data_IF_722833462527
#
_entry.id   IF_722833462527
#
_cell.length_a   1.000
_cell.length_b   1.000
_cell.length_c   1.000
_cell.angle_alpha   90.00
_cell.angle_beta   90.00
_cell.angle_gamma   90.00
#
_symmetry.space_group_name_H-M   'P 1'
#
loop_
_entity.id
_entity.type
_entity.pdbx_description
1 polymer ?
#
# COMPACT_ATOMS: atom_id res chain seq x y z
N UNK A 1 14.05 17.78 9.74
CA UNK A 1 14.24 16.76 11.07
C UNK A 1 12.87 17.38 11.23
N UNK A 2 12.17 16.14 12.08
CA UNK A 2 10.36 16.56 12.22
C UNK A 2 10.71 17.29 13.41
N UNK A 3 9.66 18.18 13.61
CA UNK A 3 9.68 19.25 14.74
C UNK A 3 9.49 17.59 16.14
N UNK A 4 10.60 18.70 17.15
CA UNK A 4 10.80 17.67 18.17
C UNK A 4 10.13 18.11 19.65
N UNK A 5 9.04 18.98 19.46
CA UNK A 5 7.29 19.35 20.12
C UNK A 5 6.49 19.54 19.36
N UNK A 6 5.67 18.94 19.26
CA UNK A 6 4.37 18.91 18.83
C UNK A 6 3.28 19.11 19.88
N UNK A 7 2.76 20.60 19.59
CA UNK A 7 1.62 20.40 20.24
C UNK A 7 0.52 19.72 20.24
N UNK A 8 -0.19 19.47 21.20
CA UNK A 8 -1.28 18.66 21.44
C UNK A 8 -2.61 19.37 21.43
N UNK A 9 -2.60 20.25 20.26
CA UNK A 9 -3.49 21.24 19.97
C UNK A 9 -4.74 20.41 19.88
N UNK A 10 -5.45 20.09 20.83
CA UNK A 10 -6.62 19.70 20.63
C UNK A 10 -7.58 20.98 20.64
N UNK A 11 -7.07 21.55 19.35
CA UNK A 11 -7.79 22.68 18.50
C UNK A 11 -9.53 21.60 18.20
N UNK A 12 -10.78 22.13 19.01
CA UNK A 12 -11.88 21.94 19.25
C UNK A 12 -12.11 22.68 18.04
N UNK A 13 -12.05 22.62 16.26
CA UNK A 13 -12.01 22.87 15.32
C UNK A 13 -13.20 22.31 14.76
N UNK A 14 -14.31 23.67 15.66
CA UNK A 14 -16.37 23.56 15.10
C UNK A 14 -16.27 22.97 13.51
N UNK A 15 -17.48 21.43 13.86
CA UNK A 15 -17.94 20.64 13.13
C UNK A 15 -17.21 20.17 11.98
N UNK A 16 -16.14 20.02 11.61
CA UNK A 16 -15.59 19.32 10.53
C UNK A 16 -14.40 18.23 10.59
N UNK A 17 -13.71 17.46 12.10
CA UNK A 17 -12.71 17.27 12.00
C UNK A 17 -12.63 15.55 12.62
N UNK A 18 -13.41 14.80 12.70
CA UNK A 18 -13.37 13.66 13.53
C UNK A 18 -12.46 12.42 12.72
N UNK A 19 -11.23 12.18 13.49
CA UNK A 19 -10.76 10.93 13.67
C UNK A 19 -9.01 10.70 13.55
N UNK A 20 -8.58 11.48 13.40
CA UNK A 20 -7.20 11.32 13.70
C UNK A 20 -6.83 11.19 15.17
N UNK A 21 -6.59 9.69 15.61
CA UNK A 21 -6.46 9.45 16.90
C UNK A 21 -5.28 9.50 17.77
N UNK A 22 -4.28 9.36 18.95
CA UNK A 22 -3.49 9.90 19.57
C UNK A 22 -2.45 8.33 18.47
N UNK A 23 -2.85 7.58 18.35
CA UNK A 23 -1.88 6.25 17.78
C UNK A 23 -1.60 6.60 16.27
N UNK A 24 -2.57 6.86 15.18
CA UNK A 24 -2.44 7.95 14.26
C UNK A 24 -1.52 8.61 14.27
N UNK A 25 -1.43 9.93 14.84
CA UNK A 25 -0.03 10.82 15.44
C UNK A 25 1.10 10.21 15.75
N UNK A 26 1.04 9.27 16.64
CA UNK A 26 2.27 8.65 17.42
C UNK A 26 3.16 7.91 15.86
N UNK A 27 2.35 6.97 14.82
CA UNK A 27 2.79 6.51 13.81
C UNK A 27 2.89 7.21 12.72
N UNK A 28 2.16 8.05 12.65
CA UNK A 28 2.73 9.43 11.44
C UNK A 28 4.25 9.98 11.90
N UNK A 29 4.59 10.37 13.11
CA UNK A 29 5.99 10.91 13.71
C UNK A 29 6.73 10.09 13.71
N UNK A 30 6.70 8.43 13.53
CA UNK A 30 7.32 7.53 13.82
C UNK A 30 7.91 7.20 15.20
N UNK A 31 6.48 7.57 16.26
CA UNK A 31 7.06 7.49 17.59
C UNK A 31 6.87 5.83 18.06
N UNK A 32 7.52 4.82 17.82
CA UNK A 32 7.14 3.31 17.75
C UNK A 32 6.65 3.11 18.98
N UNK A 33 7.52 3.77 20.23
CA UNK A 33 7.78 3.20 21.70
C UNK A 33 5.88 3.92 22.13
N UNK A 34 5.84 5.15 21.52
CA UNK A 34 4.33 5.67 21.88
C UNK A 34 3.34 4.63 21.57
N UNK A 35 3.41 4.21 20.21
CA UNK A 35 2.64 3.13 18.91
C UNK A 35 3.08 1.80 20.30
N UNK A 36 3.58 1.76 20.83
CA UNK A 36 3.59 0.04 21.60
C UNK A 36 3.24 0.21 22.55
N UNK A 37 3.37 1.35 23.37
CA UNK A 37 2.53 1.93 24.61
C UNK A 37 1.20 1.78 24.92
N UNK A 38 0.46 2.48 23.79
CA UNK A 38 -0.85 2.63 23.37
C UNK A 38 -1.55 1.61 23.32
N UNK A 39 -0.66 0.09 22.15
CA UNK A 39 -1.23 -1.00 22.33
C UNK A 39 -1.03 -2.14 23.01
N UNK A 40 -0.89 -1.91 24.11
CA UNK A 40 -0.23 -2.27 25.48
C UNK A 40 -1.72 -1.58 26.12
N UNK A 41 -1.99 -0.72 26.28
CA UNK A 41 -3.12 -0.09 27.12
C UNK A 41 -4.47 -0.71 26.41
N UNK A 42 -4.69 -0.21 24.98
CA UNK A 42 -5.68 -1.20 24.20
C UNK A 42 -5.51 -1.54 22.79
N UNK A 43 -5.37 -2.77 22.89
CA UNK A 43 -4.81 -3.93 21.75
C UNK A 43 -6.13 -3.44 20.28
N UNK A 44 -7.30 -2.71 20.75
CA UNK A 44 -8.09 -2.55 19.62
C UNK A 44 -7.84 -1.07 19.06
N UNK A 45 -6.99 -0.70 19.26
CA UNK A 45 -5.97 0.69 18.85
C UNK A 45 -5.82 -0.05 17.66
N UNK A 46 -5.41 -1.06 17.32
CA UNK A 46 -4.45 -1.73 15.91
C UNK A 46 -5.69 -1.54 15.29
N UNK A 47 -7.11 -1.68 15.13
CA UNK A 47 -8.04 -1.54 13.66
C UNK A 47 -7.83 -0.23 13.39
N UNK A 48 -7.20 1.05 14.30
CA UNK A 48 -7.23 2.48 13.76
C UNK A 48 -6.03 2.36 12.78
N UNK A 49 -5.08 1.78 13.11
CA UNK A 49 -3.43 1.95 12.75
C UNK A 49 -3.84 1.13 11.26
N UNK A 50 -4.11 -0.03 11.55
CA UNK A 50 -4.44 -0.96 10.01
C UNK A 50 -5.74 -0.68 9.01
N UNK A 51 -6.72 0.07 9.33
CA UNK A 51 -7.96 0.06 8.42
C UNK A 51 -7.43 0.91 7.40
N UNK A 52 -7.46 0.04 6.22
CA UNK A 52 -7.35 1.15 5.05
C UNK A 52 -8.29 2.24 4.43
N UNK A 53 -9.66 2.30 4.39
CA UNK A 53 -10.20 3.63 4.84
C UNK A 53 -10.08 4.37 5.78
N UNK A 54 -9.40 4.39 6.88
CA UNK A 54 -9.02 5.17 7.50
C UNK A 54 -7.71 5.98 7.20
N UNK A 55 -6.81 5.05 6.72
CA UNK A 55 -5.52 5.71 6.14
C UNK A 55 -5.30 6.42 5.07
N UNK A 56 -6.22 5.97 4.02
CA UNK A 56 -6.44 7.02 3.16
C UNK A 56 -7.55 8.17 3.24
N UNK A 57 -8.09 8.44 3.91
CA UNK A 57 -8.26 9.31 4.40
C UNK A 57 -7.15 10.44 5.01
N UNK A 58 -6.18 9.74 5.77
CA UNK A 58 -5.76 10.73 6.78
C UNK A 58 -4.28 10.69 6.13
N UNK A 59 -4.26 10.32 4.92
CA UNK A 59 -3.37 10.78 3.76
C UNK A 59 -3.34 11.77 2.84
N UNK A 60 -5.09 11.73 2.43
CA UNK A 60 -5.70 13.10 2.31
C UNK A 60 -5.24 14.33 3.13
N UNK A 61 -5.17 14.40 3.98
CA UNK A 61 -4.35 15.45 5.15
C UNK A 61 -3.33 15.74 5.07
N UNK A 62 -2.19 14.37 5.55
CA UNK A 62 -0.76 14.34 5.60
C UNK A 62 0.02 14.95 3.91
N UNK A 63 -0.76 14.45 2.68
CA UNK A 63 -0.26 15.12 1.44
C UNK A 63 0.19 16.22 1.36
N UNK A 64 -1.17 16.97 1.81
CA UNK A 64 -1.25 18.43 1.57
C UNK A 64 -0.40 19.45 2.86
N UNK A 65 0.00 19.35 3.52
CA UNK A 65 0.95 19.97 4.46
C UNK A 65 2.91 19.39 4.06
N UNK A 66 3.36 20.49 3.41
CA UNK A 66 4.99 21.01 3.05
C UNK A 66 5.72 19.96 4.26
N UNK A 67 4.78 20.10 6.01
CA UNK A 67 5.82 19.31 7.04
C UNK A 67 5.62 17.93 7.25
N UNK A 68 4.58 17.51 6.39
CA UNK A 68 4.32 15.74 6.55
C UNK A 68 5.06 15.22 5.11
N UNK A 69 5.81 15.82 4.41
CA UNK A 69 6.62 14.63 3.64
C UNK A 69 7.21 13.32 4.09
N UNK A 70 7.64 13.02 5.36
CA UNK A 70 8.34 11.68 5.89
C UNK A 70 7.03 10.46 6.60
N UNK A 71 5.79 11.19 6.37
CA UNK A 71 4.67 10.61 7.13
C UNK A 71 5.04 8.99 6.61
N UNK A 72 4.78 8.91 5.42
CA UNK A 72 4.90 7.26 4.88
C UNK A 72 6.13 6.38 5.47
N UNK A 73 7.26 6.87 5.51
CA UNK A 73 8.38 6.45 5.50
C UNK A 73 8.29 6.40 7.20
N UNK A 74 7.78 7.61 7.91
CA UNK A 74 7.21 6.97 9.81
C UNK A 74 6.66 5.83 9.96
N UNK A 75 5.07 5.75 9.26
CA UNK A 75 4.57 4.48 9.19
C UNK A 75 5.03 3.40 8.81
N UNK A 76 5.76 3.31 7.83
CA UNK A 76 6.11 2.21 7.55
C UNK A 76 7.65 1.49 8.34
N UNK A 77 8.06 2.42 9.16
CA UNK A 77 8.85 2.25 10.09
C UNK A 77 8.52 1.40 11.36
N UNK A 78 7.31 2.40 11.62
CA UNK A 78 6.53 1.47 12.96
C UNK A 78 5.70 0.16 12.68
N UNK A 79 5.45 0.21 11.22
CA UNK A 79 4.81 -0.60 11.19
C UNK A 79 6.09 -2.22 10.65
N UNK A 80 7.33 -2.19 10.56
CA UNK A 80 8.45 -2.80 10.25
C UNK A 80 8.62 -3.32 12.00
N UNK A 81 8.87 -1.86 12.82
CA UNK A 81 9.50 -2.31 14.18
C UNK A 81 7.99 -3.12 14.76
N UNK A 82 7.30 -2.92 14.53
CA UNK A 82 5.81 -3.73 15.03
C UNK A 82 5.71 -5.09 14.34
N UNK A 83 5.89 -5.76 13.09
CA UNK A 83 6.26 -6.53 12.72
C UNK A 83 7.63 -7.50 13.60
N UNK A 84 9.00 -6.85 13.70
CA UNK A 84 9.69 -7.57 14.68
C UNK A 84 9.58 -7.77 15.80
N UNK A 85 9.03 -6.79 16.70
CA UNK A 85 8.58 -7.04 18.05
C UNK A 85 7.40 -8.56 18.11
N UNK A 86 6.90 -8.60 17.52
CA UNK A 86 6.24 -9.63 16.93
C UNK A 86 6.42 -11.14 16.57
N UNK A 87 7.57 -10.85 16.03
CA UNK A 87 8.46 -12.35 15.83
C UNK A 87 9.42 -12.54 16.83
N UNK A 88 9.65 -12.47 17.99
CA UNK A 88 10.44 -12.65 18.91
C UNK A 88 9.94 -13.52 20.01
N UNK A 89 10.42 -14.55 20.44
CA UNK A 89 10.13 -15.62 21.10
C UNK A 89 9.51 -17.44 20.64
N UNK A 90 8.78 -16.91 19.73
CA UNK A 90 8.12 -18.21 19.41
C UNK A 90 8.27 -19.06 17.67
N UNK A 91 8.97 -18.10 17.26
CA UNK A 91 9.15 -18.46 15.56
C UNK A 91 8.11 -18.43 14.73
N UNK A 92 7.24 -17.93 15.49
CA UNK A 92 5.98 -18.41 13.83
C UNK A 92 5.57 -16.77 13.56
N UNK A 93 5.10 -16.30 12.64
CA UNK A 93 4.83 -14.66 12.34
C UNK A 93 3.44 -14.84 12.86
N UNK A 94 3.75 -13.53 13.78
CA UNK A 94 2.07 -13.30 14.34
C UNK A 94 1.26 -12.17 13.29
N UNK A 95 2.12 -11.25 12.73
CA UNK A 95 1.05 -10.46 12.57
C UNK A 95 0.64 -10.66 10.90
N UNK A 96 1.46 -11.16 9.80
CA UNK A 96 1.24 -11.54 8.67
C UNK A 96 0.11 -12.77 8.70
N UNK A 97 0.40 -13.79 9.83
CA UNK A 97 -0.71 -14.81 10.20
C UNK A 97 -2.09 -14.47 10.27
N UNK A 98 -1.88 -12.97 11.20
CA UNK A 98 -3.35 -12.72 11.47
C UNK A 98 -4.07 -11.77 11.00
N UNK A 99 -3.58 -12.09 9.37
CA UNK A 99 -4.71 -10.90 8.62
C UNK A 99 -4.10 -9.76 8.17
N UNK A 100 -2.81 -9.43 8.41
CA UNK A 100 -2.14 -7.94 8.69
C UNK A 100 -1.67 -7.79 7.80
N UNK A 101 -0.83 -8.83 7.28
CA UNK A 101 0.24 -8.41 6.02
C UNK A 101 0.09 -7.33 4.89
N UNK A 102 -1.33 -7.27 4.25
CA UNK A 102 -1.94 -5.95 3.83
C UNK A 102 -1.71 -4.94 3.99
N UNK A 103 -1.79 -4.59 5.29
CA UNK A 103 -1.42 -3.27 5.93
C UNK A 103 0.25 -3.51 5.50
N UNK A 104 0.78 -4.15 6.35
CA UNK A 104 2.19 -3.84 6.40
C UNK A 104 3.14 -3.87 4.61
N UNK A 105 2.63 -4.60 3.73
CA UNK A 105 2.50 -4.30 2.30
C UNK A 105 2.14 -3.14 1.74
N UNK A 106 1.10 -2.42 1.90
CA UNK A 106 0.62 -1.21 1.92
C UNK A 106 1.35 -0.22 2.37
N UNK A 107 1.70 -0.19 3.41
CA UNK A 107 2.77 0.75 4.27
C UNK A 107 4.22 1.08 3.97
N UNK A 108 4.76 -0.36 3.45
CA UNK A 108 6.22 -0.26 2.97
C UNK A 108 5.77 0.67 1.23
N UNK A 109 5.12 0.01 0.80
CA UNK A 109 4.94 0.36 -0.53
C UNK A 109 4.69 1.81 -0.79
N UNK A 110 3.77 2.60 0.04
CA UNK A 110 3.22 4.20 0.23
C UNK A 110 4.77 4.71 0.57
N UNK A 111 5.70 3.91 1.27
CA UNK A 111 7.27 4.66 1.81
C UNK A 111 7.96 4.73 0.54
N UNK A 112 7.84 3.85 -0.42
CA UNK A 112 8.60 3.28 -1.26
C UNK A 112 10.16 2.35 -0.56
N UNK A 113 9.52 1.58 0.30
CA UNK A 113 10.76 0.92 1.12
C UNK A 113 11.00 -0.63 0.88
N UNK A 114 11.52 -0.51 -0.80
CA UNK A 114 11.95 -1.73 -1.45
C UNK A 114 12.40 -3.02 -0.77
N UNK A 115 13.62 -2.43 0.40
CA UNK A 115 13.61 -3.49 1.15
C UNK A 115 12.55 -4.12 1.89
N UNK A 116 11.94 -3.56 2.64
CA UNK A 116 10.59 -4.35 3.49
C UNK A 116 9.84 -4.40 2.78
N UNK A 117 9.87 -3.96 1.59
CA UNK A 117 8.67 -5.04 0.23
C UNK A 117 9.24 -6.36 0.24
N UNK A 118 10.63 -6.40 -0.37
CA UNK A 118 10.70 -7.71 -0.20
C UNK A 118 11.04 -8.55 0.73
N UNK A 119 11.52 -8.14 1.60
CA UNK A 119 11.49 -8.79 2.44
C UNK A 119 10.26 -9.72 3.25
N UNK A 120 9.00 -8.70 2.98
CA UNK A 120 7.54 -9.22 3.01
C UNK A 120 7.34 -10.63 2.29
N UNK A 121 7.51 -9.95 0.91
CA UNK A 121 7.30 -10.87 -0.06
C UNK A 121 8.06 -12.12 -0.53
N UNK A 122 9.54 -12.36 0.13
CA UNK A 122 10.06 -13.25 0.75
C UNK A 122 9.49 -14.20 1.28
N UNK A 123 8.65 -13.83 2.06
CA UNK A 123 8.21 -14.62 3.33
C UNK A 123 7.02 -15.03 2.48
N UNK A 124 5.62 -14.23 2.00
CA UNK A 124 4.75 -14.61 1.20
C UNK A 124 4.56 -13.92 -0.19
N UNK A 125 4.71 -14.40 -1.41
CA UNK A 125 4.85 -14.12 -2.46
C UNK A 125 3.36 -13.53 -2.47
N UNK A 126 2.29 -14.33 -2.15
CA UNK A 126 1.07 -14.18 -2.53
C UNK A 126 0.32 -13.00 -1.84
N UNK A 127 1.21 -11.99 -1.03
CA UNK A 127 0.75 -10.69 -0.42
C UNK A 127 0.68 -9.93 -1.14
N UNK A 128 1.29 -9.67 -2.54
CA UNK A 128 1.28 -8.90 -3.36
C UNK A 128 -0.75 -8.93 -3.87
N UNK A 129 -1.19 -9.88 -4.14
CA UNK A 129 -3.03 -10.05 -4.39
C UNK A 129 -3.64 -9.23 -2.93
N UNK A 130 -3.09 -9.13 -2.14
CA UNK A 130 -3.61 -8.41 -1.16
C UNK A 130 -4.30 -9.70 -0.15
N UNK A 131 -4.57 -8.73 1.27
CA UNK A 131 -5.06 -9.12 2.47
C UNK A 131 -6.05 -8.64 3.30
N UNK A 132 -7.35 -8.93 3.62
CA UNK A 132 -8.44 -7.81 4.42
C UNK A 132 -8.97 -7.03 3.84
N UNK A 133 -8.67 -5.62 4.14
CA UNK A 133 -9.33 -4.52 3.53
C UNK A 133 -7.97 -4.31 2.21
N UNK A 134 -6.71 -4.91 1.78
CA UNK A 134 -6.14 -4.37 1.36
C UNK A 134 -5.96 -5.34 -0.19
N UNK A 135 -6.60 -4.73 -1.24
CA UNK A 135 -5.82 -5.38 -2.69
C UNK A 135 -5.13 -5.20 -3.51
N UNK A 136 -4.68 -5.91 -4.54
CA UNK A 136 -3.72 -5.88 -5.11
C UNK A 136 -3.85 -4.14 -6.24
N UNK A 137 -5.09 -3.88 -6.41
CA UNK A 137 -5.33 -2.41 -6.90
C UNK A 137 -4.75 -0.93 -5.89
N UNK A 138 -4.95 -1.48 -4.30
CA UNK A 138 -4.70 -0.42 -3.52
C UNK A 138 -2.91 -0.60 -3.05
N UNK A 139 -2.20 -1.76 -3.15
CA UNK A 139 -0.94 -2.00 -3.42
C UNK A 139 -0.25 -1.47 -4.30
N UNK A 140 -0.63 -1.56 -4.98
CA UNK A 140 -0.32 -0.41 -6.84
C UNK A 140 -0.27 0.93 -6.86
N UNK A 141 -1.26 1.05 -5.89
CA UNK A 141 -1.53 2.67 -5.94
C UNK A 141 -0.65 3.24 -4.76
N UNK A 142 -0.35 2.44 -3.47
CA UNK A 142 0.93 3.02 -2.62
C UNK A 142 1.83 3.14 -3.16
N UNK A 143 2.45 2.24 -4.10
CA UNK A 143 3.67 2.30 -4.76
C UNK A 143 3.77 3.36 -5.67
N UNK A 144 2.67 3.66 -6.49
CA UNK A 144 2.43 4.69 -7.64
C UNK A 144 2.73 5.81 -6.92
N UNK A 145 2.16 6.13 -5.81
CA UNK A 145 2.14 7.69 -5.12
C UNK A 145 3.75 7.58 -4.11
N UNK A 146 4.28 6.54 -4.21
CA UNK A 146 5.17 6.59 -3.36
C UNK A 146 6.58 7.37 -4.76
N UNK A 147 7.15 7.98 -4.25
CA UNK A 147 8.95 8.25 -4.99
C UNK A 147 9.70 7.33 -5.34
N UNK A 148 9.39 6.40 -5.72
CA UNK A 148 10.29 4.94 -5.69
C UNK A 148 9.45 4.06 -6.69
N UNK A 149 9.92 4.36 -8.09
CA UNK A 149 9.40 3.38 -8.98
C UNK A 149 9.91 1.80 -9.60
N UNK A 150 10.80 1.59 -8.73
CA UNK A 150 11.42 0.07 -8.62
C UNK A 150 10.66 -0.49 -7.68
N UNK A 151 9.95 0.08 -6.70
CA UNK A 151 9.01 -0.40 -5.58
C UNK A 151 7.64 -1.03 -6.94
N UNK A 152 7.10 -0.30 -7.29
CA UNK A 152 6.26 -0.20 -8.48
C UNK A 152 6.35 -1.96 -9.38
N UNK A 153 7.74 -1.82 -9.44
CA UNK A 153 8.27 -2.80 -10.79
C UNK A 153 8.25 -4.03 -10.05
N UNK A 154 8.51 -4.07 -8.50
CA UNK A 154 9.06 -5.29 -8.12
C UNK A 154 7.27 -5.84 -7.77
N UNK A 155 6.76 -5.32 -7.35
CA UNK A 155 4.87 -5.45 -7.05
C UNK A 155 4.94 -5.68 -8.56
N UNK A 156 4.92 -5.55 -9.30
CA UNK A 156 4.07 -5.48 -11.01
C UNK A 156 4.64 -6.87 -11.28
N UNK A 157 5.98 -7.02 -11.00
CA UNK A 157 6.94 -8.29 -11.21
C UNK A 157 6.16 -9.51 -10.56
N UNK A 158 6.08 -9.18 -9.29
CA UNK A 158 5.81 -10.44 -8.35
C UNK A 158 3.81 -10.78 -8.84
N UNK A 159 3.60 -9.76 -9.27
CA UNK A 159 2.02 -9.95 -9.72
C UNK A 159 1.89 -11.03 -11.16
N UNK A 160 2.75 -10.28 -12.10
CA UNK A 160 2.56 -11.16 -13.29
C UNK A 160 3.52 -12.69 -13.00
N UNK A 161 4.29 -12.43 -12.63
CA UNK A 161 5.24 -13.77 -12.48
C UNK A 161 5.67 -14.15 -11.00
N UNK A 162 5.01 -14.76 -10.55
CA UNK A 162 5.03 -14.61 -8.81
C UNK A 162 6.24 -16.10 -8.64
N UNK A 163 7.36 -16.03 -8.22
CA UNK A 163 8.44 -16.65 -8.37
C UNK A 163 7.94 -18.36 -7.75
N UNK A 164 6.95 -18.92 -7.69
CA UNK A 164 6.98 -20.50 -7.42
C UNK A 164 5.77 -20.84 -7.41
N UNK A 165 4.92 -21.71 -7.65
CA UNK A 165 3.87 -21.79 -7.73
C UNK A 165 3.36 -22.53 -6.39
N UNK A 166 1.85 -21.69 -5.96
CA UNK A 166 0.50 -22.60 -5.04
C UNK A 166 -0.27 -23.35 -6.37
N UNK A 167 -0.18 -24.40 -6.14
CA UNK A 167 -1.00 -25.23 -7.18
C UNK A 167 -2.25 -25.52 -6.27
N UNK A 168 -3.74 -25.33 -7.07
CA UNK A 168 -4.05 -26.55 -6.81
C UNK A 168 -3.99 -27.38 -8.86
N UNK A 169 -3.78 -28.39 -9.18
CA UNK A 169 -3.57 -29.72 -8.49
C UNK A 169 -4.51 -30.70 -9.50
N UNK A 170 -3.76 -31.00 -10.67
CA UNK A 170 -4.32 -32.10 -11.44
C UNK A 170 -4.18 -31.48 -12.91
N UNK A 171 -3.57 -31.95 -13.88
CA UNK A 171 -3.62 -32.26 -14.75
C UNK A 171 -4.38 -30.94 -15.93
N UNK A 172 -3.48 -30.30 -17.23
CA UNK A 172 -3.54 -29.87 -18.36
C UNK A 172 -2.38 -28.74 -19.17
N UNK A 173 -1.57 -29.36 -19.52
CA UNK A 173 -0.40 -28.65 -19.87
C UNK A 173 -0.72 -28.14 -21.37
N UNK A 174 -2.32 -28.34 -21.62
CA UNK A 174 -2.67 -27.85 -23.22
C UNK A 174 -3.27 -26.50 -23.22
N UNK A 175 -3.97 -26.05 -22.13
CA UNK A 175 -5.15 -24.65 -22.10
C UNK A 175 -4.40 -23.36 -21.42
N UNK A 176 -3.23 -23.02 -20.68
CA UNK A 176 -3.06 -22.98 -19.79
C UNK A 176 -2.50 -20.53 -20.54
N UNK A 177 -2.61 -21.03 -21.69
CA UNK A 177 -1.61 -19.95 -22.82
C UNK A 177 -2.40 -18.66 -22.66
N UNK A 178 -3.67 -19.01 -22.89
CA UNK A 178 -4.73 -18.16 -22.82
C UNK A 178 -5.18 -17.15 -21.11
N UNK A 179 -5.42 -18.19 -20.41
CA UNK A 179 -5.72 -17.74 -19.24
C UNK A 179 -5.07 -17.14 -18.66
N UNK A 180 -3.57 -17.24 -18.82
CA UNK A 180 -2.15 -16.40 -18.39
C UNK A 180 -2.37 -15.18 -19.04
N UNK A 181 -2.50 -14.81 -20.38
CA UNK A 181 -2.50 -13.67 -21.10
C UNK A 181 -3.92 -12.80 -20.39
N UNK A 182 -4.76 -13.36 -19.97
CA UNK A 182 -6.08 -12.37 -19.51
C UNK A 182 -5.58 -11.83 -18.01
N UNK A 183 -5.22 -12.55 -17.18
CA UNK A 183 -4.87 -12.52 -16.14
C UNK A 183 -3.93 -11.67 -16.15
N UNK A 184 -2.67 -11.44 -16.92
CA UNK A 184 -1.48 -10.53 -17.30
C UNK A 184 -2.45 -8.81 -16.93
N UNK A 185 -3.13 -9.02 -18.44
CA UNK A 185 -3.78 -8.01 -18.82
C UNK A 185 -4.86 -7.43 -17.94
N UNK A 186 -5.42 -8.01 -17.56
CA UNK A 186 -6.15 -7.65 -15.84
C UNK A 186 -4.96 -7.04 -15.13
N UNK A 187 -3.77 -7.82 -14.36
CA UNK A 187 -3.37 -6.84 -13.83
C UNK A 187 -2.29 -5.36 -14.04
N UNK A 188 -2.08 -5.82 -15.70
CA UNK A 188 -1.55 -4.66 -16.41
C UNK A 188 -2.59 -3.78 -16.34
N UNK A 189 -3.94 -3.56 -16.49
CA UNK A 189 -4.93 -2.81 -16.41
C UNK A 189 -4.75 -2.03 -15.11
N UNK A 190 -5.06 -2.92 -14.19
CA UNK A 190 -5.13 -2.17 -12.82
C UNK A 190 -3.74 -1.90 -12.24
N UNK A 191 -2.83 -2.03 -12.74
CA UNK A 191 -1.46 -1.26 -12.61
C UNK A 191 -1.42 -0.14 -13.37
N UNK A 192 -2.01 0.39 -14.45
CA UNK A 192 -2.05 1.60 -15.56
C UNK A 192 -2.81 2.15 -14.62
N UNK A 193 -4.01 1.83 -14.59
CA UNK A 193 -4.94 2.39 -13.52
C UNK A 193 -4.44 3.22 -11.82
N UNK A 194 -3.97 2.39 -11.27
CA UNK A 194 -3.39 2.87 -10.03
C UNK A 194 -2.49 3.78 -10.21
N UNK A 195 -1.41 3.55 -11.27
CA UNK A 195 -0.42 4.48 -11.99
C UNK A 195 -0.71 5.68 -11.71
N UNK A 196 -1.85 5.87 -12.46
CA UNK A 196 -2.57 7.61 -13.43
C UNK A 196 -2.98 8.13 -12.12
N UNK A 197 -4.03 7.17 -10.68
CA UNK A 197 -4.25 7.73 -9.85
C UNK A 197 -3.40 8.11 -8.83
N UNK A 198 -1.83 7.59 -9.20
CA UNK A 198 -1.05 7.56 -7.47
C UNK A 198 -0.46 8.87 -8.18
N UNK A 199 -0.40 8.93 -9.35
CA UNK A 199 0.21 10.55 -10.05
C UNK A 199 1.48 10.68 -10.74
N UNK A 200 2.06 9.39 -10.42
CA UNK A 200 3.30 8.82 -10.98
C UNK A 200 3.65 8.65 -12.42
N UNK A 201 4.06 9.96 -13.51
CA UNK A 201 4.09 9.82 -14.62
C UNK A 201 4.96 8.97 -15.38
N UNK A 202 6.42 9.11 -14.43
CA UNK A 202 7.19 7.88 -15.05
C UNK A 202 6.72 6.32 -15.08
N UNK A 203 6.26 6.08 -14.13
CA UNK A 203 5.74 4.39 -13.95
C UNK A 203 4.47 4.59 -15.07
N UNK A 204 3.64 5.34 -15.07
CA UNK A 204 2.83 5.71 -16.34
C UNK A 204 3.29 5.41 -17.79
N UNK A 205 4.06 6.13 -18.01
CA UNK A 205 4.92 6.34 -19.41
C UNK A 205 5.59 4.71 -19.41
N UNK A 206 5.59 4.50 -18.34
CA UNK A 206 6.70 2.74 -18.27
C UNK A 206 5.68 1.78 -18.89
N UNK A 207 4.35 1.75 -18.68
CA UNK A 207 3.55 0.64 -18.48
C UNK A 207 3.26 0.89 -19.71
N UNK A 208 2.87 2.34 -20.27
CA UNK A 208 1.98 2.19 -21.84
C UNK A 208 3.14 2.62 -22.64
N UNK A 209 4.30 1.90 -22.42
CA UNK A 209 5.37 2.15 -23.60
C UNK A 209 5.13 3.27 -24.87
N UNK A 210 4.94 2.69 -26.11
CA UNK A 210 4.98 3.12 -27.12
C UNK A 210 3.34 2.87 -27.88
N UNK A 211 2.19 2.62 -26.99
CA UNK A 211 1.13 1.86 -26.65
C UNK A 211 0.25 2.78 -27.41
N UNK A 212 -0.56 3.16 -28.64
CA UNK A 212 -0.79 4.26 -28.99
C UNK A 212 -2.58 4.00 -28.50
N UNK A 213 -2.93 3.23 -27.90
CA UNK A 213 -4.63 2.63 -27.64
C UNK A 213 -4.57 2.52 -26.07
N UNK A 214 -4.41 4.28 -25.52
CA UNK A 214 -4.71 3.98 -24.02
C UNK A 214 -6.37 3.72 -23.12
N UNK A 215 -6.81 3.68 -24.17
CA UNK A 215 -8.63 4.09 -24.46
C UNK A 215 -8.85 2.34 -24.25
N UNK A 216 -8.46 0.99 -24.63
CA UNK A 216 -8.28 -0.41 -24.13
C UNK A 216 -8.04 -0.68 -23.11
N UNK A 217 -7.40 0.34 -22.35
CA UNK A 217 -7.81 -0.20 -20.59
C UNK A 217 -8.55 0.48 -19.75
N UNK A 218 -9.93 -0.32 -19.58
CA UNK A 218 -11.11 0.31 -18.99
C UNK A 218 -10.90 -0.72 -17.69
N UNK A 219 -11.61 -0.02 -16.45
CA UNK A 219 -11.27 -0.92 -15.59
C UNK A 219 -12.82 -1.92 -15.56
N UNK A 220 -13.23 -2.76 -14.34
CA UNK A 220 -14.20 -3.31 -14.41
C UNK A 220 -15.96 -2.41 -14.22
N UNK A 221 -15.83 -1.39 -14.24
CA UNK A 221 -16.89 -0.52 -14.31
C UNK A 221 -16.94 0.45 -15.79
N UNK A 222 -16.31 -0.10 -16.44
CA UNK A 222 -15.68 1.00 -17.78
C UNK A 222 -15.31 1.95 -17.32
N UNK A 223 -14.90 2.84 -16.52
CA UNK A 223 -13.75 3.77 -15.94
C UNK A 223 -12.64 3.64 -17.17
N UNK A 224 -12.05 4.71 -17.39
CA UNK A 224 -10.64 4.98 -18.37
C UNK A 224 -9.45 5.73 -17.34
N UNK A 225 -7.93 5.20 -18.11
CA UNK A 225 -7.28 5.61 -16.94
C UNK A 225 -7.29 7.54 -16.36
N UNK A 226 -8.09 8.21 -17.73
CA UNK A 226 -8.20 9.59 -17.04
C UNK A 226 -9.54 9.78 -16.15
N UNK A 227 -10.10 8.54 -15.44
CA UNK A 227 -10.85 8.93 -14.79
C UNK A 227 -10.77 9.02 -13.45
N UNK A 228 -9.22 7.86 -13.23
CA UNK A 228 -8.67 7.43 -12.38
C UNK A 228 -8.24 8.82 -11.85
N UNK A 229 -6.95 9.06 -13.21
CA UNK A 229 -6.22 10.57 -12.79
C UNK A 229 -6.92 11.63 -12.54
N UNK A 230 -7.97 11.81 -12.68
CA UNK A 230 -8.99 12.61 -12.37
C UNK A 230 -9.88 12.90 -10.82
N UNK A 231 -10.00 11.18 -10.46
CA UNK A 231 -10.41 11.22 -9.05
C UNK A 231 -9.82 11.92 -8.34
N UNK A 232 -7.96 11.68 -8.41
CA UNK A 232 -7.34 12.44 -7.40
C UNK A 232 -6.88 13.64 -7.28
N UNK A 233 -7.17 14.24 -8.99
CA UNK A 233 -6.59 15.54 -9.10
C UNK A 233 -5.54 15.39 -9.73
N UNK A 234 -5.24 14.43 -10.35
CA UNK A 234 -3.58 14.58 -10.88
C UNK A 234 -3.29 15.24 -12.54
N UNK A 235 -2.85 16.60 -12.39
CA UNK A 235 -2.85 17.20 -13.48
C UNK A 235 -2.07 17.36 -14.89
N UNK A 236 -0.82 16.58 -14.47
CA UNK A 236 0.35 16.05 -15.06
C UNK A 236 0.11 14.72 -15.66
#
# INVERSE_FOLDING_TARGET
>A
MPPSHFPLRWESTGDQWWYATPIDFAAANGHYDLVRELLYIDTNLLIKLTSLRRIRRLETVWDDEEQFNDVAKCRSHVARELLRECETKRGHNTLIRAGYGGWLLYTAASAGDGSFVRELLERDPLLVFGEGEYGVTDIFYAAARSRNSEVFRLLLDFSISPPCGVGSGGELEGQHSESHSEFNREMMNRAVHAAARGGNLEILKELLGDCSDVLAYRDAQGSTVLHAAAGRGQLE
#
